data_IF_339004838307
#
_entry.id   IF_339004838307
#
_cell.length_a   1.000
_cell.length_b   1.000
_cell.length_c   1.000
_cell.angle_alpha   90.00
_cell.angle_beta   90.00
_cell.angle_gamma   90.00
#
_symmetry.space_group_name_H-M   'P 1'
#
loop_
_entity.id
_entity.type
_entity.pdbx_description
1 polymer ?
#
# COMPACT_ATOMS: atom_id res chain seq x y z
N UNK A 1 12.90 -7.45 23.85
CA UNK A 1 12.37 -8.74 22.97
C UNK A 1 12.52 -8.98 21.33
N UNK A 2 12.86 -10.20 21.39
CA UNK A 2 13.35 -10.77 20.37
C UNK A 2 12.01 -10.83 19.24
N UNK A 3 11.58 -10.19 18.26
CA UNK A 3 10.57 -10.49 17.32
C UNK A 3 10.77 -11.74 16.24
N UNK A 4 10.16 -12.31 16.59
CA UNK A 4 11.13 -14.27 15.77
C UNK A 4 10.12 -13.71 14.34
N UNK A 5 8.94 -13.30 14.15
CA UNK A 5 8.22 -12.93 12.57
C UNK A 5 7.83 -11.39 12.10
N UNK A 6 7.75 -11.90 10.76
CA UNK A 6 7.66 -10.74 9.84
C UNK A 6 6.58 -9.54 10.13
N UNK A 7 7.05 -8.55 10.09
CA UNK A 7 6.06 -7.45 9.64
C UNK A 7 5.24 -7.35 8.28
N UNK A 8 4.34 -7.12 8.39
CA UNK A 8 3.74 -7.32 6.84
C UNK A 8 3.07 -6.13 6.49
N UNK A 9 2.67 -5.03 7.07
CA UNK A 9 2.54 -3.54 7.43
C UNK A 9 2.90 -2.40 8.09
N UNK A 10 3.40 -1.63 7.57
CA UNK A 10 3.39 -0.10 9.08
C UNK A 10 2.86 0.88 8.28
N UNK A 11 2.37 1.50 9.53
CA UNK A 11 2.09 2.74 8.84
C UNK A 11 2.28 3.85 10.51
N UNK A 12 2.20 5.17 9.91
CA UNK A 12 2.17 6.16 10.73
C UNK A 12 1.22 7.55 11.24
N UNK A 13 0.54 7.77 12.31
CA UNK A 13 -0.21 7.88 12.77
C UNK A 13 0.08 9.45 11.50
N UNK A 14 -0.93 10.65 11.69
CA UNK A 14 -0.81 11.69 10.56
C UNK A 14 0.35 12.48 11.67
N UNK A 15 1.47 13.00 12.44
CA UNK A 15 2.04 13.78 13.33
C UNK A 15 2.97 12.70 13.38
N UNK A 16 3.34 11.40 12.73
CA UNK A 16 4.84 11.11 12.52
C UNK A 16 5.26 10.75 13.74
N UNK A 17 4.68 10.34 15.13
CA UNK A 17 5.22 10.10 16.66
C UNK A 17 4.63 8.60 16.90
N UNK A 18 3.24 8.17 16.30
CA UNK A 18 3.06 6.64 16.66
C UNK A 18 3.09 5.75 15.41
N UNK A 19 3.90 5.14 15.17
CA UNK A 19 4.31 3.76 14.49
C UNK A 19 3.40 3.08 14.47
N UNK A 20 2.44 1.84 13.79
CA UNK A 20 1.76 0.60 13.84
C UNK A 20 2.52 -0.24 12.46
N UNK A 21 2.53 -1.24 13.17
CA UNK A 21 3.10 -2.20 12.88
C UNK A 21 2.14 -3.03 12.61
N UNK A 22 2.86 -4.62 12.09
CA UNK A 22 2.31 -5.98 12.21
C UNK A 22 2.89 -6.70 13.01
N UNK A 23 2.50 -8.20 13.53
CA UNK A 23 3.78 -9.28 13.78
C UNK A 23 2.68 -10.38 13.94
N UNK A 24 2.56 -11.14 12.79
CA UNK A 24 1.26 -12.18 12.99
C UNK A 24 -0.24 -11.32 12.71
N UNK A 25 -0.65 -12.18 13.68
CA UNK A 25 -2.27 -11.72 13.63
C UNK A 25 -2.23 -10.85 14.88
N UNK A 26 -0.96 -10.03 15.35
CA UNK A 26 -1.08 -8.68 16.24
C UNK A 26 -0.68 -7.49 15.37
N UNK A 27 -1.17 -6.42 16.29
CA UNK A 27 -0.95 -5.09 16.10
C UNK A 27 0.23 -4.43 16.86
N UNK A 28 1.13 -3.91 16.51
CA UNK A 28 2.11 -3.36 17.34
C UNK A 28 2.46 -1.76 17.30
N UNK A 29 2.22 -1.06 18.25
CA UNK A 29 2.26 -0.16 18.56
C UNK A 29 3.49 0.75 19.11
N UNK A 30 3.94 1.98 18.64
CA UNK A 30 5.28 2.12 19.20
C UNK A 30 5.49 3.82 18.93
N UNK A 31 5.91 4.46 19.91
CA UNK A 31 6.51 5.55 20.05
C UNK A 31 7.66 5.73 19.07
N UNK A 32 7.26 6.84 18.16
CA UNK A 32 8.39 7.14 17.52
C UNK A 32 9.13 8.46 17.49
N UNK A 33 10.73 8.41 17.51
CA UNK A 33 11.21 9.76 18.20
C UNK A 33 12.56 10.21 17.39
N UNK A 34 12.81 10.61 15.83
CA UNK A 34 13.62 11.04 15.19
C UNK A 34 14.62 9.78 15.01
N UNK A 35 14.27 8.89 14.28
CA UNK A 35 14.70 7.48 14.43
C UNK A 35 14.73 6.25 15.21
N UNK A 36 14.00 6.82 16.66
CA UNK A 36 14.12 5.52 17.47
C UNK A 36 12.64 5.29 17.56
N UNK A 37 12.60 3.74 17.98
CA UNK A 37 10.90 2.95 18.30
C UNK A 37 10.97 2.63 19.92
N UNK A 38 10.05 2.26 20.19
CA UNK A 38 9.74 2.26 21.84
C UNK A 38 8.18 1.30 21.47
N UNK A 39 8.34 -0.01 21.68
CA UNK A 39 7.26 -0.64 21.59
C UNK A 39 6.22 0.02 23.26
N UNK A 40 5.08 0.03 22.80
CA UNK A 40 4.09 0.92 23.93
C UNK A 40 3.06 -0.37 24.00
N UNK A 41 2.85 -0.89 23.06
CA UNK A 41 1.40 -2.12 23.18
C UNK A 41 1.39 -2.68 22.53
N UNK A 42 0.72 -4.01 22.59
CA UNK A 42 0.41 -5.10 21.47
C UNK A 42 -1.52 -4.88 21.49
N UNK A 43 -1.87 -5.38 20.37
CA UNK A 43 -3.27 -5.47 20.32
C UNK A 43 -3.67 -6.79 19.46
N UNK A 44 -4.64 -7.45 19.64
CA UNK A 44 -4.50 -9.04 19.60
C UNK A 44 -6.14 -9.37 19.39
N UNK A 45 -6.69 -8.73 18.72
CA UNK A 45 -7.69 -8.91 18.16
C UNK A 45 -8.31 -9.51 16.63
N UNK A 46 -7.19 -9.95 16.19
CA UNK A 46 -7.63 -10.84 14.42
C UNK A 46 -7.28 -12.21 15.09
N UNK A 47 -8.15 -12.90 14.10
CA UNK A 47 -7.69 -14.23 14.32
C UNK A 47 -6.66 -15.00 13.66
N UNK A 48 -6.28 -14.08 12.44
CA UNK A 48 -4.82 -15.13 12.13
C UNK A 48 -4.34 -13.38 11.69
N UNK A 49 -3.08 -14.01 10.47
CA UNK A 49 -2.53 -12.97 10.02
C UNK A 49 -3.10 -11.51 9.89
N UNK A 50 -2.26 -9.94 10.12
CA UNK A 50 -2.50 -9.12 9.03
C UNK A 50 -1.83 -8.45 8.10
N UNK A 51 -2.32 -8.33 7.52
CA UNK A 51 -1.63 -8.14 6.09
C UNK A 51 -1.96 -6.79 5.84
N UNK A 52 -2.29 -5.28 6.06
CA UNK A 52 -2.34 -4.36 5.35
C UNK A 52 -2.93 -3.26 6.88
N UNK A 53 -2.55 -2.17 6.69
CA UNK A 53 -2.84 -1.08 7.39
C UNK A 53 -2.95 0.16 6.99
N UNK A 54 -3.85 1.05 7.28
CA UNK A 54 -4.08 2.53 6.72
C UNK A 54 -4.34 3.40 8.32
N UNK A 55 -3.48 4.08 8.47
CA UNK A 55 -4.22 5.41 9.21
C UNK A 55 -4.79 6.37 8.56
N UNK A 56 -5.89 7.09 9.63
CA UNK A 56 -6.43 8.50 9.37
C UNK A 56 -5.96 9.87 9.30
N UNK A 57 -5.63 10.26 8.22
CA UNK A 57 -5.01 11.48 8.93
C UNK A 57 -5.97 12.84 8.93
N UNK A 58 -7.29 12.66 9.24
CA UNK A 58 -8.35 13.75 10.33
C UNK A 58 -8.19 13.12 11.35
N UNK A 59 -7.92 12.18 11.81
CA UNK A 59 -8.55 11.19 12.78
C UNK A 59 -7.84 10.59 13.84
N UNK A 60 -8.09 10.46 15.08
CA UNK A 60 -6.86 9.19 15.43
C UNK A 60 -7.21 7.75 15.59
N UNK A 61 -7.28 7.51 14.25
CA UNK A 61 -7.46 6.12 14.04
C UNK A 61 -6.61 5.20 13.24
N UNK A 62 -6.48 3.77 13.01
CA UNK A 62 -5.94 2.99 11.62
C UNK A 62 -7.09 2.33 11.61
N UNK A 63 -7.31 1.41 10.80
CA UNK A 63 -7.85 0.17 10.04
C UNK A 63 -6.85 -0.84 9.93
N UNK A 64 -7.09 -1.96 10.05
CA UNK A 64 -6.22 -2.90 9.74
C UNK A 64 -7.47 -4.48 9.08
N UNK A 65 -6.43 -4.99 8.06
CA UNK A 65 -7.28 -6.40 7.26
C UNK A 65 -6.13 -7.41 7.49
N UNK A 66 -6.80 -8.83 7.46
CA UNK A 66 -6.56 -9.46 8.17
C UNK A 66 -6.66 -10.84 6.53
N UNK A 67 -5.59 -12.06 6.88
CA UNK A 67 -6.01 -13.64 6.39
C UNK A 67 -7.23 -14.20 6.57
N UNK A 68 -7.72 -13.51 7.93
CA UNK A 68 -8.92 -14.02 8.22
C UNK A 68 -10.20 -13.30 7.83
N UNK A 69 -10.14 -12.58 6.31
CA UNK A 69 -11.06 -11.79 5.73
C UNK A 69 -11.38 -10.78 6.79
N UNK A 70 -11.39 -10.52 7.52
CA UNK A 70 -11.98 -9.15 8.41
C UNK A 70 -11.34 -7.87 8.74
N UNK A 71 -11.86 -6.96 8.71
CA UNK A 71 -11.52 -5.66 8.65
C UNK A 71 -11.77 -5.36 10.08
N UNK A 72 -10.87 -4.46 10.78
CA UNK A 72 -11.22 -3.74 11.93
C UNK A 72 -10.81 -2.57 12.10
N UNK A 73 -11.62 -1.36 12.52
CA UNK A 73 -11.29 -0.06 12.96
C UNK A 73 -10.72 -0.29 14.16
N UNK A 74 -10.17 0.78 14.58
CA UNK A 74 -9.26 1.22 15.96
C UNK A 74 -9.16 2.75 15.97
N UNK A 75 -9.97 2.58 17.40
CA UNK A 75 -9.90 4.17 18.04
C UNK A 75 -8.67 4.39 18.71
N UNK A 76 -8.00 5.45 19.06
CA UNK A 76 -7.05 5.98 20.01
C UNK A 76 -7.95 6.92 21.06
N UNK A 77 -7.74 6.44 22.45
CA UNK A 77 -7.98 7.37 23.06
C UNK A 77 -6.95 7.64 24.59
N UNK A 78 -7.59 8.83 24.98
CA UNK A 78 -6.67 9.85 25.73
C UNK A 78 -5.68 9.25 26.80
N UNK A 79 -5.69 8.06 26.71
CA UNK A 79 -4.66 7.42 27.78
C UNK A 79 -3.56 6.84 26.60
N UNK A 80 -3.49 6.49 25.72
CA UNK A 80 -2.75 5.86 24.67
C UNK A 80 -3.04 4.25 24.37
N UNK A 81 -4.37 3.80 24.99
CA UNK A 81 -4.98 2.99 24.90
C UNK A 81 -5.89 2.82 22.95
N UNK A 82 -6.08 1.45 22.90
CA UNK A 82 -6.62 1.33 21.95
C UNK A 82 -7.84 0.77 21.72
N UNK A 83 -9.08 1.36 21.19
CA UNK A 83 -10.32 0.38 21.30
C UNK A 83 -10.60 -0.14 20.03
N UNK A 84 -10.74 -1.51 19.42
CA UNK A 84 -11.59 -1.92 18.66
C UNK A 84 -13.08 -1.98 18.29
N UNK A 85 -13.35 -1.85 17.08
CA UNK A 85 -14.42 -1.93 16.50
C UNK A 85 -15.13 -3.40 16.09
N UNK A 86 -16.25 -3.75 16.23
CA UNK A 86 -16.39 -5.24 15.63
C UNK A 86 -15.81 -5.61 14.60
N UNK A 87 -14.96 -7.29 13.98
CA UNK A 87 -14.34 -7.09 13.31
C UNK A 87 -15.84 -7.34 12.41
N UNK A 88 -15.16 -6.94 10.74
CA UNK A 88 -16.29 -6.77 9.52
C UNK A 88 -15.87 -8.21 8.80
N UNK A 89 -16.81 -8.87 8.27
CA UNK A 89 -16.10 -9.88 7.56
C UNK A 89 -17.09 -10.20 6.28
N UNK A 90 -17.29 -9.33 5.55
CA UNK A 90 -18.11 -9.41 4.26
C UNK A 90 -16.89 -10.14 3.06
N UNK A 91 -15.45 -10.23 3.45
CA UNK A 91 -14.54 -10.92 2.15
C UNK A 91 -14.77 -12.46 3.01
N UNK A 92 -14.77 -13.27 1.62
CA UNK A 92 -14.34 -14.56 2.17
C UNK A 92 -13.23 -14.74 2.09
N UNK A 93 -11.66 -14.09 1.82
CA UNK A 93 -10.70 -14.44 1.83
C UNK A 93 -9.86 -13.15 2.27
N UNK A 94 -8.69 -13.36 2.49
CA UNK A 94 -7.66 -13.01 2.80
C UNK A 94 -7.58 -11.17 2.01
N UNK A 95 -7.66 -10.03 2.90
CA UNK A 95 -7.53 -9.04 2.38
C UNK A 95 -6.39 -8.92 2.38
N UNK A 96 -6.11 -7.89 1.09
CA UNK A 96 -4.66 -7.91 0.36
C UNK A 96 -4.22 -6.23 0.48
N UNK A 97 -5.16 -5.51 0.56
CA UNK A 97 -4.87 -3.96 0.79
C UNK A 97 -6.41 -3.05 1.15
N UNK A 98 -5.82 -1.75 1.86
CA UNK A 98 -6.97 -0.95 2.44
C UNK A 98 -6.25 0.05 1.70
N UNK A 99 -7.11 1.07 1.06
CA UNK A 99 -7.08 2.47 1.46
C UNK A 99 -8.30 3.40 1.56
N UNK A 100 -7.85 4.42 1.93
CA UNK A 100 -9.12 5.74 2.53
C UNK A 100 -9.29 6.78 1.52
N UNK A 101 -10.24 7.17 1.35
CA UNK A 101 -10.18 8.69 0.51
C UNK A 101 -9.98 9.51 1.51
N UNK A 102 -9.84 11.14 0.80
CA UNK A 102 -9.75 12.28 1.39
C UNK A 102 -10.06 12.44 2.83
N UNK A 103 -11.28 12.33 2.56
CA UNK A 103 -12.59 13.16 3.02
C UNK A 103 -12.59 11.84 4.54
N UNK A 104 -11.67 10.43 4.11
CA UNK A 104 -12.03 9.18 4.92
C UNK A 104 -13.69 9.15 5.40
N UNK A 105 -14.66 9.51 4.30
CA UNK A 105 -15.78 8.80 4.48
C UNK A 105 -15.99 7.29 3.28
N UNK A 106 -15.14 7.18 3.00
CA UNK A 106 -14.93 5.49 2.42
C UNK A 106 -13.31 4.65 2.91
N UNK A 107 -13.98 3.83 2.91
CA UNK A 107 -12.57 2.79 2.53
C UNK A 107 -12.87 1.95 1.76
N UNK A 108 -12.11 1.70 0.93
CA UNK A 108 -11.75 0.36 -0.23
C UNK A 108 -10.99 -0.99 -0.01
N UNK A 109 -10.75 -1.81 -0.17
CA UNK A 109 -10.26 -3.30 0.74
C UNK A 109 -10.14 -4.26 -0.80
N UNK A 110 -9.09 -4.65 -1.14
CA UNK A 110 -9.26 -5.65 -1.78
C UNK A 110 -8.71 -6.90 -1.66
N UNK A 111 -9.42 -7.94 -1.81
CA UNK A 111 -9.12 -9.20 -1.40
C UNK A 111 -8.77 -10.41 -2.11
N UNK A 112 -8.68 -11.67 -1.70
CA UNK A 112 -8.34 -13.21 -2.61
C UNK A 112 -9.44 -13.42 -3.14
N UNK A 113 -10.33 -13.00 -2.66
CA UNK A 113 -11.60 -13.36 -3.23
C UNK A 113 -12.53 -13.11 -4.38
N UNK A 114 -11.41 -12.04 -4.67
CA UNK A 114 -11.54 -11.44 -6.26
C UNK A 114 -12.41 -10.00 -6.80
N UNK A 115 -12.71 -9.67 -4.76
CA UNK A 115 -13.69 -8.37 -5.02
C UNK A 115 -12.78 -7.28 -4.43
N UNK A 116 -13.17 -6.32 -4.97
CA UNK A 116 -13.02 -4.80 -4.34
C UNK A 116 -14.85 -4.31 -3.13
N UNK A 117 -14.59 -4.40 -2.08
CA UNK A 117 -15.43 -3.73 -1.27
C UNK A 117 -15.01 -2.52 -0.82
N UNK A 118 -16.63 -1.20 -1.35
CA UNK A 118 -16.32 -0.07 -0.92
C UNK A 118 -17.15 -0.44 0.65
N UNK A 119 -16.87 0.77 1.70
CA UNK A 119 -17.42 0.95 3.34
C UNK A 119 -17.63 2.11 3.48
N UNK A 120 -18.57 2.64 4.33
CA UNK A 120 -18.68 3.68 5.01
C UNK A 120 -18.15 3.73 6.25
N UNK A 121 -17.58 4.73 6.44
CA UNK A 121 -16.87 4.93 7.94
C UNK A 121 -17.68 6.25 8.87
N UNK A 122 -17.70 4.80 9.93
CA UNK A 122 -18.27 5.99 10.60
C UNK A 122 -17.58 6.12 12.15
N UNK A 123 -16.70 7.03 12.39
CA UNK A 123 -15.40 7.43 13.58
C UNK A 123 -16.39 7.43 14.96
N UNK A 124 -17.12 8.54 15.00
CA UNK A 124 -18.09 8.75 15.73
C UNK A 124 -18.67 7.53 16.80
N UNK A 125 -18.98 6.26 15.69
CA UNK A 125 -19.52 5.35 16.90
C UNK A 125 -18.35 3.83 16.41
N UNK A 126 -17.60 4.51 15.84
CA UNK A 126 -16.43 3.34 16.02
C UNK A 126 -17.05 2.34 15.54
N UNK A 127 -17.62 2.71 13.89
CA UNK A 127 -18.03 1.29 13.02
C UNK A 127 -17.73 1.74 11.94
N UNK A 128 -18.15 0.32 10.64
CA UNK A 128 -17.76 0.18 9.78
C UNK A 128 -18.82 -0.46 8.92
N UNK A 129 -19.64 0.01 7.71
CA UNK A 129 -20.71 -0.37 7.25
C UNK A 129 -20.11 -0.61 5.80
N UNK A 130 -20.33 -1.83 5.67
CA UNK A 130 -20.22 -2.68 4.17
C UNK A 130 -21.61 -1.61 3.11
N UNK A 131 -21.26 -1.10 1.84
CA UNK A 131 -21.91 -0.51 1.00
C UNK A 131 -22.40 -1.54 -0.15
N UNK A 132 -21.02 -2.04 -1.22
CA UNK A 132 -21.48 -2.44 -1.96
C UNK A 132 -19.85 -3.04 -2.46
N UNK A 133 -19.85 -4.25 -3.29
CA UNK A 133 -18.57 -4.78 -4.30
C UNK A 133 -18.58 -4.26 -5.86
N UNK A 134 -17.25 -3.94 -6.04
CA UNK A 134 -16.88 -4.25 -7.24
C UNK A 134 -16.47 -5.82 -7.82
N UNK A 135 -17.39 -5.89 -8.87
CA UNK A 135 -16.96 -7.26 -9.32
C UNK A 135 -16.36 -7.07 -10.89
N UNK A 136 -15.15 -7.44 -10.54
CA UNK A 136 -14.21 -7.79 -12.67
C UNK A 136 -13.23 -8.05 -12.73
N UNK A 137 -12.39 -8.33 -11.71
CA UNK A 137 -11.16 -9.58 -11.43
C UNK A 137 -11.47 -10.91 -11.18
N UNK A 138 -10.66 -11.69 -11.49
CA UNK A 138 -11.45 -12.97 -12.06
C UNK A 138 -9.99 -13.99 -11.01
N UNK A 139 -9.01 -12.91 -10.45
CA UNK A 139 -8.14 -13.46 -9.58
C UNK A 139 -7.77 -12.36 -8.16
N UNK A 140 -7.17 -12.43 -7.29
CA UNK A 140 -6.70 -11.71 -6.22
C UNK A 140 -6.72 -10.75 -6.62
N UNK A 141 -7.06 -9.25 -5.86
CA UNK A 141 -6.67 -8.18 -5.90
C UNK A 141 -5.88 -7.43 -4.53
N UNK A 142 -4.50 -7.51 -5.76
CA UNK A 142 -3.33 -7.42 -4.84
C UNK A 142 -3.02 -5.97 -4.07
N UNK A 143 -3.26 -4.88 -5.12
CA UNK A 143 -3.25 -3.74 -4.55
C UNK A 143 -3.96 -2.61 -5.50
N UNK A 144 -4.68 -1.60 -4.90
CA UNK A 144 -5.24 -0.20 -5.00
C UNK A 144 -4.85 1.37 -5.05
N UNK A 145 -5.01 2.31 -5.71
CA UNK A 145 -4.47 3.58 -5.55
C UNK A 145 -5.59 4.78 -6.13
N UNK A 146 -6.11 5.46 -5.41
CA UNK A 146 -6.43 6.48 -5.88
C UNK A 146 -6.17 7.85 -6.54
N UNK A 147 -6.36 8.48 -7.51
CA UNK A 147 -5.79 9.20 -8.39
C UNK A 147 -5.78 10.82 -7.41
N UNK A 148 -5.22 12.01 -7.64
CA UNK A 148 -5.28 13.17 -6.83
C UNK A 148 -6.70 13.21 -6.36
N UNK A 149 -7.22 13.72 -7.70
CA UNK A 149 -8.56 14.50 -7.20
C UNK A 149 -10.03 13.02 -6.54
N UNK A 150 -9.31 12.29 -6.45
CA UNK A 150 -10.21 10.63 -6.15
C UNK A 150 -11.51 9.99 -7.05
N UNK A 151 -11.28 10.49 -8.46
CA UNK A 151 -12.03 10.51 -9.60
C UNK A 151 -11.57 9.05 -10.02
N UNK A 152 -10.56 8.59 -10.22
CA UNK A 152 -10.39 7.60 -10.44
C UNK A 152 -9.39 6.63 -9.43
N UNK A 153 -9.89 5.23 -9.59
CA UNK A 153 -8.74 4.03 -8.52
C UNK A 153 -8.69 3.21 -9.50
N UNK A 154 -7.31 3.26 -9.40
CA UNK A 154 -6.51 2.06 -10.01
C UNK A 154 -6.57 0.62 -9.35
N UNK A 155 -6.78 -0.29 -9.92
CA UNK A 155 -6.67 -1.93 -9.05
C UNK A 155 -6.26 -2.72 -10.28
N UNK A 156 -5.58 -3.78 -9.56
CA UNK A 156 -4.50 -4.70 -9.81
C UNK A 156 -4.71 -6.15 -9.47
N UNK A 157 -3.61 -7.23 -10.08
CA UNK A 157 -4.46 -8.56 -9.01
C UNK A 157 -3.91 -9.56 -10.15
N UNK A 158 -3.95 -11.04 -9.31
CA UNK A 158 -3.19 -12.29 -9.77
C UNK A 158 -3.59 -12.58 -11.62
N UNK A 159 -4.89 -11.79 -11.61
CA UNK A 159 -5.70 -12.13 -13.46
C UNK A 159 -4.46 -11.21 -14.08
N UNK A 160 -3.77 -10.24 -13.80
CA UNK A 160 -3.21 -9.73 -14.95
C UNK A 160 -3.84 -8.14 -15.63
N UNK A 161 -5.14 -8.34 -14.80
CA UNK A 161 -5.80 -6.95 -15.18
C UNK A 161 -5.31 -5.48 -14.06
N UNK A 162 -5.23 -4.14 -14.84
CA UNK A 162 -5.38 -3.10 -14.64
C UNK A 162 -6.36 -2.46 -14.71
N UNK A 163 -7.31 -2.04 -14.01
CA UNK A 163 -8.80 -1.81 -14.04
C UNK A 163 -8.47 -0.16 -13.21
N UNK A 164 -9.17 0.42 -14.20
CA UNK A 164 -9.30 1.84 -13.62
C UNK A 164 -11.53 1.90 -13.45
N UNK A 165 -11.35 2.40 -12.71
CA UNK A 165 -12.62 2.43 -11.59
C UNK A 165 -13.46 4.10 -11.67
N UNK A 166 -14.40 4.63 -12.17
CA UNK A 166 -14.66 6.09 -12.00
C UNK A 166 -15.58 6.42 -10.73
N UNK A 167 -15.04 7.27 -9.93
CA UNK A 167 -16.12 8.04 -8.92
C UNK A 167 -17.70 8.74 -9.90
N UNK A 168 -18.50 8.34 -9.40
CA UNK A 168 -19.75 9.17 -9.66
C UNK A 168 -19.75 10.58 -8.94
N UNK A 169 -20.84 11.34 -9.52
CA UNK A 169 -21.63 12.47 -8.76
C UNK A 169 -22.23 11.87 -7.42
N UNK A 170 -22.75 10.52 -7.40
CA UNK A 170 -22.81 10.04 -5.80
C UNK A 170 -22.05 9.72 -5.23
N UNK A 171 -20.32 9.67 -5.08
CA UNK A 171 -19.66 8.84 -4.21
C UNK A 171 -19.60 7.11 -4.73
N UNK A 172 -20.21 7.21 -6.02
CA UNK A 172 -19.87 5.48 -6.33
C UNK A 172 -18.82 5.49 -7.69
N UNK A 173 -18.74 3.83 -6.90
CA UNK A 173 -17.50 3.69 -8.10
C UNK A 173 -18.02 2.72 -8.83
N UNK A 174 -17.64 2.91 -10.44
CA UNK A 174 -18.23 2.32 -11.40
C UNK A 174 -17.57 1.75 -12.22
N UNK A 175 -17.10 0.31 -12.83
CA UNK A 175 -15.82 0.49 -13.99
C UNK A 175 -15.91 1.38 -14.80
N UNK A 176 -14.93 1.78 -15.33
CA UNK A 176 -14.60 2.47 -16.52
C UNK A 176 -13.79 2.15 -17.97
N UNK A 177 -12.39 1.11 -17.54
CA UNK A 177 -11.66 0.85 -18.43
C UNK A 177 -10.45 -0.43 -18.46
N UNK A 178 -10.64 -1.16 -18.47
CA UNK A 178 -8.86 -2.39 -18.65
C UNK A 178 -7.78 -1.36 -19.38
N UNK A 179 -6.60 -1.24 -18.79
CA UNK A 179 -5.73 -0.64 -19.15
C UNK A 179 -4.84 -1.81 -19.78
N UNK A 180 -4.61 -2.07 -21.11
CA UNK A 180 -3.83 -2.32 -21.76
C UNK A 180 -2.57 -2.33 -21.90
N UNK A 181 -1.39 -3.39 -21.29
CA UNK A 181 0.13 -3.26 -21.13
C UNK A 181 0.82 -4.07 -22.11
N UNK A 182 1.85 -4.11 -23.08
CA UNK A 182 2.67 -5.15 -23.74
C UNK A 182 3.21 -6.17 -23.25
N UNK A 183 2.17 -7.22 -22.29
CA UNK A 183 2.65 -8.41 -21.43
C UNK A 183 4.00 -9.22 -22.66
N UNK A 184 4.90 -9.32 -22.47
CA UNK A 184 5.66 -9.95 -23.11
C UNK A 184 5.74 -11.89 -22.76
N UNK A 185 4.60 -11.72 -21.88
CA UNK A 185 4.27 -13.09 -21.37
C UNK A 185 3.13 -13.18 -21.04
N UNK A 186 2.51 -14.25 -21.37
CA UNK A 186 0.64 -14.68 -21.20
C UNK A 186 0.52 -15.07 -19.79
N UNK A 187 2.07 -14.79 -18.18
CA UNK A 187 1.22 -15.58 -17.29
C UNK A 187 1.92 -14.59 -15.89
N UNK A 188 2.29 -13.02 -16.43
CA UNK A 188 2.83 -12.00 -15.31
C UNK A 188 1.89 -11.16 -14.68
N UNK A 189 1.33 -11.60 -13.32
CA UNK A 189 0.53 -11.13 -12.48
C UNK A 189 1.26 -9.65 -12.08
N UNK A 190 0.03 -8.14 -11.98
CA UNK A 190 0.58 -7.60 -11.73
C UNK A 190 0.55 -7.41 -9.84
N UNK A 191 2.05 -6.78 -9.44
CA UNK A 191 2.35 -6.92 -8.19
C UNK A 191 1.80 -5.40 -7.66
N UNK A 192 2.00 -3.85 -8.15
CA UNK A 192 1.73 -2.69 -7.42
C UNK A 192 1.21 -1.88 -8.57
N UNK A 193 -0.02 -0.85 -8.26
CA UNK A 193 -0.15 0.26 -8.95
C UNK A 193 -0.34 1.35 -8.00
N UNK A 194 0.34 2.63 -8.72
CA UNK A 194 0.28 3.47 -8.14
C UNK A 194 0.02 5.11 -8.54
N UNK A 195 -1.21 5.62 -8.83
CA UNK A 195 -1.14 7.22 -9.17
C UNK A 195 -0.31 7.95 -8.29
N UNK A 196 0.72 8.68 -9.27
CA UNK A 196 1.45 9.63 -9.08
C UNK A 196 1.40 10.64 -9.56
N UNK A 197 0.20 10.94 -10.21
CA UNK A 197 -0.20 12.43 -10.62
C UNK A 197 -2.02 12.16 -10.92
N UNK A 198 -2.86 13.62 -11.34
CA UNK A 198 -3.84 12.93 -11.72
C UNK A 198 -4.21 11.97 -13.13
N UNK A 199 -3.41 12.19 -13.96
CA UNK A 199 -3.24 11.44 -15.05
C UNK A 199 -2.27 10.73 -14.99
N UNK A 200 -1.45 10.20 -14.77
CA UNK A 200 -0.25 9.28 -14.36
C UNK A 200 -0.16 8.27 -12.90
N UNK A 201 0.03 6.94 -13.28
CA UNK A 201 0.28 6.04 -12.62
C UNK A 201 1.55 5.31 -13.21
N UNK A 202 2.06 4.67 -11.91
CA UNK A 202 3.04 3.91 -12.20
C UNK A 202 2.44 2.21 -11.81
N UNK A 203 3.50 1.25 -12.99
CA UNK A 203 3.12 0.09 -12.80
C UNK A 203 4.67 -1.17 -12.05
N UNK A 204 4.77 -1.70 -10.85
CA UNK A 204 5.25 -2.63 -10.77
C UNK A 204 4.99 -4.37 -10.95
N UNK A 205 5.40 -5.06 -12.46
CA UNK A 205 5.02 -6.27 -11.95
C UNK A 205 5.31 -7.36 -11.47
N UNK A 206 4.99 -8.32 -11.34
CA UNK A 206 5.58 -9.45 -10.17
C UNK A 206 6.86 -10.36 -10.93
N UNK A 207 6.95 -10.30 -11.90
CA UNK A 207 8.13 -10.87 -12.64
C UNK A 207 9.54 -10.18 -13.16
N UNK A 208 8.75 -8.62 -13.66
CA UNK A 208 10.01 -7.77 -14.51
C UNK A 208 10.35 -7.12 -14.01
N UNK A 209 11.58 -7.11 -14.62
CA UNK A 209 12.72 -6.18 -13.77
C UNK A 209 13.06 -4.46 -14.69
N UNK A 210 11.34 -4.43 -14.27
CA UNK A 210 11.08 -2.56 -14.84
C UNK A 210 9.72 -2.37 -14.45
N UNK A 211 9.82 -0.92 -14.25
CA UNK A 211 9.02 -0.38 -13.70
C UNK A 211 8.26 0.52 -15.06
N UNK A 212 6.78 0.61 -15.23
CA UNK A 212 6.03 1.19 -16.18
C UNK A 212 5.34 2.47 -15.79
N UNK A 213 5.35 3.28 -16.84
CA UNK A 213 4.53 4.24 -16.70
C UNK A 213 3.47 4.75 -17.64
N UNK A 214 2.28 4.91 -17.38
CA UNK A 214 1.36 5.11 -17.97
C UNK A 214 0.68 6.61 -17.83
N UNK A 215 0.43 7.28 -18.60
CA UNK A 215 -0.45 8.71 -19.38
C UNK A 215 -1.76 8.34 -19.47
N UNK A 216 -2.80 9.12 -18.77
CA UNK A 216 -4.21 9.39 -19.74
C UNK A 216 -4.13 10.21 -20.62
N UNK A 217 -4.75 9.87 -21.68
CA UNK A 217 -4.68 10.71 -23.30
C UNK A 217 -6.23 10.12 -23.78
N UNK A 218 -6.51 11.54 -23.80
CA UNK A 218 -8.26 11.02 -24.66
C UNK A 218 -9.21 10.17 -23.75
N UNK A 219 -9.06 10.21 -22.36
CA UNK A 219 -9.93 9.18 -21.37
C UNK A 219 -9.44 8.06 -21.29
N UNK A 220 -7.97 7.81 -22.26
CA UNK A 220 -7.66 6.31 -22.03
C UNK A 220 -6.10 6.30 -21.45
N UNK A 221 -5.82 5.28 -20.42
CA UNK A 221 -4.35 5.12 -20.05
C UNK A 221 -3.30 4.67 -21.31
N UNK A 222 -2.46 4.97 -21.44
CA UNK A 222 -1.74 3.97 -22.42
C UNK A 222 0.14 4.69 -21.76
N UNK A 223 0.84 3.16 -21.94
CA UNK A 223 2.24 3.32 -21.61
C UNK A 223 2.84 4.25 -22.32
N UNK A 224 3.49 5.37 -21.33
CA UNK A 224 4.82 5.68 -22.06
C UNK A 224 5.87 4.99 -22.33
N UNK A 225 6.63 4.58 -23.13
CA UNK A 225 7.44 4.13 -23.68
C UNK A 225 9.22 4.36 -23.29
N UNK A 226 9.21 5.53 -23.48
CA UNK A 226 10.43 6.04 -23.00
C UNK A 226 10.65 6.34 -21.05
N UNK A 227 9.20 6.80 -20.38
CA UNK A 227 9.27 6.66 -19.43
C UNK A 227 9.84 5.43 -18.56
N UNK A 228 9.88 4.42 -19.24
CA UNK A 228 9.56 2.75 -18.44
C UNK A 228 11.29 3.00 -18.20
N UNK A 229 11.56 2.75 -16.77
CA UNK A 229 12.64 2.40 -15.95
C UNK A 229 13.26 1.16 -15.72
N UNK A 230 14.20 0.40 -16.62
CA UNK A 230 14.52 -0.48 -17.09
C UNK A 230 15.97 -0.87 -15.35
N UNK A 231 15.46 -1.80 -14.75
CA UNK A 231 16.46 -2.02 -13.31
C UNK A 231 17.43 -2.87 -13.58
N UNK A 232 19.02 -2.42 -13.38
CA UNK A 232 20.00 -2.81 -13.58
C UNK A 232 19.93 -4.63 -12.85
N UNK A 233 19.06 -4.61 -12.10
CA UNK A 233 19.37 -6.33 -11.06
C UNK A 233 18.15 -6.89 -11.64
N UNK A 234 18.41 -8.55 -12.43
CA UNK A 234 17.41 -9.70 -12.30
C UNK A 234 17.89 -10.35 -12.10
N UNK A 235 16.63 -11.47 -11.26
CA UNK A 235 16.59 -12.25 -10.76
C UNK A 235 15.48 -13.14 -11.38
N UNK A 236 16.15 -14.70 -11.46
CA UNK A 236 15.16 -15.43 -11.64
C UNK A 236 14.13 -16.23 -10.50
N UNK A 237 12.82 -15.55 -11.21
CA UNK A 237 11.73 -15.82 -10.21
C UNK A 237 10.74 -14.63 -9.41
N UNK A 238 10.08 -14.93 -8.74
CA UNK A 238 9.50 -13.72 -7.69
C UNK A 238 10.34 -12.53 -7.25
N UNK A 239 10.18 -11.80 -7.94
CA UNK A 239 10.84 -10.50 -8.09
C UNK A 239 10.04 -9.16 -6.95
N UNK A 240 8.76 -9.03 -7.26
CA UNK A 240 8.22 -8.05 -6.78
C UNK A 240 7.19 -8.73 -5.69
N UNK A 241 7.43 -10.09 -5.14
CA UNK A 241 6.04 -10.71 -3.98
C UNK A 241 5.49 -9.67 -3.27
N UNK A 242 6.53 -8.92 -2.50
CA UNK A 242 6.19 -8.51 -1.08
C UNK A 242 5.03 -6.68 -0.96
N UNK A 243 4.65 -7.00 0.00
CA UNK A 243 3.87 -6.05 0.46
C UNK A 243 4.72 -4.66 1.08
N UNK A 244 5.87 -4.18 0.10
CA UNK A 244 6.70 -2.81 0.35
C UNK A 244 5.28 -2.61 -0.14
N UNK A 245 5.02 -0.94 0.26
CA UNK A 245 3.53 -0.41 -0.77
C UNK A 245 5.10 0.69 -1.67
N UNK A 246 3.97 1.06 -2.98
CA UNK A 246 4.97 2.20 -3.82
C UNK A 246 4.52 3.34 -2.69
N UNK A 247 5.66 4.24 -2.54
CA UNK A 247 5.68 5.37 -1.92
C UNK A 247 5.89 6.25 -2.41
N UNK A 248 4.85 7.50 -2.90
CA UNK A 248 5.05 8.54 -3.64
C UNK A 248 5.27 9.59 -2.29
N UNK A 249 6.55 10.25 -2.38
CA UNK A 249 6.38 11.65 -1.10
C UNK A 249 6.48 12.68 -2.10
N UNK A 250 5.34 13.35 -2.17
CA UNK A 250 4.85 14.05 -3.32
C UNK A 250 5.97 15.59 -3.36
N UNK A 251 5.78 16.22 -2.26
CA UNK A 251 6.74 17.62 -1.69
C UNK A 251 7.95 17.15 -2.26
N UNK A 252 8.99 16.03 -2.48
CA UNK A 252 10.12 16.00 -2.73
C UNK A 252 10.53 15.26 -3.98
N UNK A 253 9.31 14.86 -4.51
CA UNK A 253 9.11 14.28 -5.95
C UNK A 253 9.93 13.02 -6.10
N UNK A 254 9.60 12.22 -4.92
CA UNK A 254 10.02 10.83 -4.61
C UNK A 254 9.67 9.62 -4.69
N UNK A 255 9.67 8.42 -5.12
CA UNK A 255 9.22 7.07 -5.18
C UNK A 255 10.10 6.13 -4.82
N UNK A 256 9.95 5.49 -3.33
CA UNK A 256 10.05 4.73 -2.67
C UNK A 256 9.69 3.11 -2.54
N UNK A 257 10.37 2.59 -3.42
CA UNK A 257 9.51 1.30 -4.03
C UNK A 257 10.27 0.21 -3.46
N UNK A 258 10.24 -1.45 -3.45
CA UNK A 258 10.76 -2.68 -3.44
C UNK A 258 11.26 -3.17 -4.78
N UNK A 259 12.53 -3.63 -5.10
CA UNK A 259 12.91 -4.39 -6.45
C UNK A 259 13.74 -5.71 -5.82
N UNK A 260 13.32 -6.97 -5.73
CA UNK A 260 14.22 -7.95 -5.42
C UNK A 260 14.80 -7.69 -4.01
N UNK A 261 16.08 -7.67 -3.50
CA UNK A 261 16.15 -7.65 -2.23
C UNK A 261 16.69 -6.14 -2.16
N UNK A 262 16.15 -5.29 -2.90
CA UNK A 262 16.74 -3.80 -2.62
C UNK A 262 15.64 -3.10 -2.38
N UNK A 263 15.70 -1.88 -1.26
CA UNK A 263 14.94 -0.30 -1.39
C UNK A 263 15.34 0.40 -2.69
N UNK A 264 14.84 1.25 -3.62
CA UNK A 264 14.98 2.44 -4.24
C UNK A 264 14.43 3.15 -4.19
N UNK A 265 14.96 4.33 -4.28
CA UNK A 265 14.58 5.96 -4.14
C UNK A 265 14.69 6.28 -5.64
N UNK A 266 13.66 6.66 -6.57
CA UNK A 266 13.68 7.35 -7.91
C UNK A 266 12.91 8.84 -7.61
N UNK A 267 13.76 9.22 -8.04
CA UNK A 267 13.46 10.76 -8.07
C UNK A 267 12.85 11.07 -9.94
N UNK A 268 11.70 11.95 -9.86
CA UNK A 268 11.67 12.37 -11.10
C UNK A 268 11.58 13.97 -11.54
N UNK A 269 12.29 13.73 -12.62
CA UNK A 269 13.59 14.71 -13.16
C UNK A 269 12.24 15.57 -14.05
N UNK A 270 12.72 17.18 -14.23
CA UNK A 270 12.49 18.33 -14.76
C UNK A 270 11.59 17.41 -16.14
N UNK A 271 12.06 16.69 -17.06
CA UNK A 271 11.41 16.48 -17.89
C UNK A 271 10.61 15.10 -17.79
N UNK A 272 10.43 14.92 -16.23
CA UNK A 272 9.40 14.02 -16.52
C UNK A 272 9.99 12.53 -16.58
N UNK A 273 11.05 12.21 -16.70
CA UNK A 273 11.88 11.17 -16.22
C UNK A 273 11.92 10.41 -15.14
N UNK A 274 12.10 8.77 -14.98
CA UNK A 274 12.32 8.49 -13.37
C UNK A 274 13.38 7.95 -13.45
N UNK A 275 13.92 8.93 -12.54
CA UNK A 275 15.32 8.07 -12.39
C UNK A 275 15.99 7.48 -11.09
N UNK A 276 16.14 6.16 -10.81
CA UNK A 276 17.16 6.11 -9.25
C UNK A 276 18.36 6.64 -8.67
N UNK A 277 17.95 7.48 -7.72
CA UNK A 277 18.95 8.23 -7.17
C UNK A 277 19.75 7.38 -5.91
N UNK A 278 18.84 6.20 -5.55
CA UNK A 278 19.59 5.58 -4.17
C UNK A 278 19.08 4.41 -4.48
N UNK A 279 19.60 3.54 -4.26
CA UNK A 279 19.88 1.58 -3.96
C UNK A 279 20.01 1.47 -2.41
N UNK A 280 19.33 0.96 -1.40
CA UNK A 280 19.70 0.15 -0.47
C UNK A 280 19.48 -1.60 -0.31
N UNK A 281 20.61 -2.09 -0.15
CA UNK A 281 20.85 -3.72 -0.43
C UNK A 281 20.35 -4.00 0.68
N UNK A 282 19.09 -4.59 0.99
CA UNK A 282 18.75 -4.98 2.43
C UNK A 282 19.05 -6.39 2.62
N UNK A 283 20.04 -7.10 2.09
CA UNK A 283 20.37 -8.87 1.71
C UNK A 283 19.79 -9.69 2.15
N UNK A 284 18.00 -9.20 1.90
CA UNK A 284 16.80 -10.53 2.28
C UNK A 284 15.33 -10.10 0.98
N UNK A 285 15.34 -11.12 1.13
CA UNK A 285 14.04 -11.14 0.03
C UNK A 285 12.82 -10.74 0.66
N UNK A 286 12.09 -10.77 1.79
CA UNK A 286 11.18 -10.71 2.44
C UNK A 286 11.40 -9.35 3.33
N UNK A 287 11.20 -7.95 1.96
CA UNK A 287 11.38 -6.90 2.78
C UNK A 287 10.25 -5.83 3.08
N UNK A 288 9.58 -5.36 4.24
CA UNK A 288 8.07 -4.91 4.75
C UNK A 288 8.51 -3.35 5.04
N UNK A 289 8.02 -2.31 4.84
CA UNK A 289 8.81 -1.41 5.34
C UNK A 289 8.00 0.27 4.58
N UNK A 290 8.35 1.39 5.31
CA UNK A 290 7.59 2.53 4.63
C UNK A 290 8.69 3.61 5.08
N UNK A 291 7.92 4.83 4.72
CA UNK A 291 9.04 5.70 4.59
C UNK A 291 7.77 6.80 5.70
N UNK A 292 8.54 7.81 6.46
CA UNK A 292 7.82 8.52 7.70
C UNK A 292 6.95 9.49 6.78
N UNK A 293 5.60 10.20 7.18
CA UNK A 293 4.88 10.90 6.14
C UNK A 293 5.60 12.67 5.65
N UNK A 294 6.66 13.32 6.62
CA UNK A 294 7.64 13.98 5.68
C UNK A 294 9.06 13.47 5.18
N UNK A 295 8.96 11.88 4.55
CA UNK A 295 9.71 11.62 3.79
C UNK A 295 11.42 11.30 4.63
N UNK A 296 11.89 11.78 5.95
CA UNK A 296 12.75 11.92 6.69
C UNK A 296 13.19 10.36 6.76
N UNK A 297 12.48 9.60 7.14
CA UNK A 297 13.47 8.22 7.45
C UNK A 297 12.56 7.18 6.52
N UNK A 298 13.11 6.20 6.11
CA UNK A 298 12.68 4.96 5.49
C UNK A 298 13.13 3.99 7.19
N UNK A 299 11.74 2.87 7.39
CA UNK A 299 12.15 2.08 8.18
C UNK A 299 11.11 1.01 7.83
N UNK A 300 12.20 -0.25 8.01
CA UNK A 300 11.76 -1.44 7.37
C UNK A 300 12.00 -3.05 8.12
N UNK A 301 11.28 -4.05 8.12
CA UNK A 301 11.21 -4.95 9.00
C UNK A 301 12.57 -5.75 7.86
N UNK A 302 13.42 -5.98 9.33
CA UNK A 302 14.92 -6.96 9.12
C UNK A 302 15.18 -8.18 9.75
N UNK A 303 15.19 -9.29 8.82
CA UNK A 303 14.45 -10.25 8.76
C UNK A 303 15.46 -11.10 9.62
N UNK A 304 16.83 -10.77 9.18
CA UNK A 304 18.26 -11.32 10.03
C UNK A 304 17.99 -11.23 11.27
N UNK A 305 17.83 -9.36 11.99
CA UNK A 305 18.27 -9.01 12.74
C UNK A 305 16.50 -9.60 13.68
N UNK A 306 15.76 -9.47 13.27
CA UNK A 306 14.32 -10.01 14.28
C UNK A 306 14.14 -8.20 14.65
N UNK A 307 14.69 -7.37 14.15
CA UNK A 307 14.11 -5.95 14.59
C UNK A 307 13.86 -5.17 13.27
N UNK A 308 13.17 -3.80 13.45
CA UNK A 308 13.20 -2.67 12.28
C UNK A 308 14.31 -1.92 12.23
N UNK A 309 14.81 -2.12 11.01
CA UNK A 309 15.86 -0.96 10.85
C UNK A 309 15.31 0.72 10.37
N UNK A 310 16.37 1.36 10.55
CA UNK A 310 15.62 2.74 10.55
C UNK A 310 17.06 3.31 9.62
N UNK A 311 16.53 4.57 8.99
CA UNK A 311 17.71 5.11 8.26
C UNK A 311 16.93 6.37 7.74
N UNK A 312 17.97 7.41 8.17
CA UNK A 312 17.40 8.86 7.58
C UNK A 312 18.15 9.14 6.03
N UNK A 313 16.85 9.24 5.37
CA UNK A 313 16.78 9.91 4.01
C UNK A 313 17.58 10.99 3.70
N UNK A 314 18.72 11.15 2.63
CA UNK A 314 19.53 12.10 2.89
C UNK A 314 19.15 12.78 1.34
N UNK A 315 18.16 13.88 1.34
CA UNK A 315 18.03 14.55 -0.18
C UNK A 315 18.98 15.42 -0.53
N UNK A 316 19.97 14.76 -1.69
CA UNK A 316 21.05 15.69 -2.52
C UNK A 316 20.46 16.17 -3.35
#
# INVERSE_FOLDING_TARGET
>A
MQFTYISRAIVFDSTGKIMVSTCRNNILIWNFNNGKIQKVQTLSEHQKDVTCLVYSKIKNYFISGSTDGSIILWKQLNNNQWQSSKPQCEHKEQINCIILTQNEDQLISGSSDCMINVWRIDFINNQLTFLYSLQKHSRSVNQLSLNESERLLVSCGYDTLIIIWQKDANNKWTFQQVVNYNQQSIQDSVAHVKFIKEDQFILLPYKFNCLYVFQQKDGQFQEIIEKKVQFKKNSEGYVNQSFFPIIYIKDKNLICLRHINHIMLLKEQNDGQLQIVQELDCQYWNIYGTVTNNGQYLIYWGEKKYKYEIYEIQYK
#
